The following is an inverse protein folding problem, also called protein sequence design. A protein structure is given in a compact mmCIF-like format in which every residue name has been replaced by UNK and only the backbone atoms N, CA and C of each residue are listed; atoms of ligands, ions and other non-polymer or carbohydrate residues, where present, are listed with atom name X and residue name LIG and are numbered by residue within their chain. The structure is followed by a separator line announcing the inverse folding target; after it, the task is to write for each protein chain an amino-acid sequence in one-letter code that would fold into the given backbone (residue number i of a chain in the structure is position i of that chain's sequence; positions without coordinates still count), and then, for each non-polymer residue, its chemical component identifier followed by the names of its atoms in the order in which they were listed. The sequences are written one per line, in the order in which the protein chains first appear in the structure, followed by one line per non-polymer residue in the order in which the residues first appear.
data_IF_011151624984
#
_entry.id   IF_011151624984
#
_cell.length_a   1.000
_cell.length_b   1.000
_cell.length_c   1.000
_cell.angle_alpha   90.00
_cell.angle_beta   90.00
_cell.angle_gamma   90.00
#
_symmetry.space_group_name_H-M   'P 1'
#
loop_
_entity.id
_entity.type
_entity.pdbx_description
1 polymer ?
#
# COMPACT_ATOMS: atom_id res chain seq x y z
N UNK A 1 0.36 12.78 -4.75
CA UNK A 1 -0.20 11.86 -5.58
C UNK A 1 -1.20 10.78 -4.81
N UNK A 2 -2.27 10.77 -5.19
CA UNK A 2 -3.47 10.05 -3.71
C UNK A 2 -3.16 8.74 -4.21
N UNK A 3 -3.20 8.10 -5.74
CA UNK A 3 -2.38 6.60 -5.53
C UNK A 3 -0.97 6.31 -4.61
N UNK A 4 -0.12 6.89 -4.65
CA UNK A 4 1.69 6.90 -4.30
C UNK A 4 1.05 7.03 -2.72
N UNK A 5 0.11 7.77 -2.19
CA UNK A 5 -0.20 8.06 -0.83
C UNK A 5 -0.92 6.70 -0.13
N UNK A 6 -1.98 6.09 -1.18
CA UNK A 6 -2.69 4.97 -0.75
C UNK A 6 -1.51 3.92 -0.57
N UNK A 7 -0.90 3.80 -1.64
CA UNK A 7 -0.32 2.72 -1.42
C UNK A 7 0.50 2.15 -0.48
N UNK A 8 1.35 3.73 0.08
CA UNK A 8 2.16 3.66 1.17
C UNK A 8 1.04 3.62 2.65
N UNK A 9 -0.06 3.84 2.69
CA UNK A 9 -0.48 3.22 3.66
C UNK A 9 -0.54 2.17 3.94
N UNK A 10 -1.35 1.43 2.87
CA UNK A 10 -1.26 -0.35 2.41
C UNK A 10 0.07 -0.61 3.28
N UNK A 11 1.21 -0.62 2.79
CA UNK A 11 2.66 -0.99 2.29
C UNK A 11 2.89 -1.04 3.76
N UNK A 12 2.73 0.43 4.50
CA UNK A 12 3.16 -0.07 5.92
C UNK A 12 1.95 -0.18 7.08
N UNK A 13 0.90 -0.74 6.47
CA UNK A 13 -0.08 -1.06 8.13
C UNK A 13 -0.62 -2.02 7.40
N UNK A 14 -0.26 -3.30 6.12
CA UNK A 14 -0.53 -4.37 5.78
C UNK A 14 -0.85 -5.52 7.47
N UNK A 15 -1.87 -5.95 7.18
CA UNK A 15 -3.05 -6.00 6.31
C UNK A 15 -3.72 -4.93 6.73
N UNK A 16 -4.76 -4.28 5.62
CA UNK A 16 -5.49 -3.17 6.31
C UNK A 16 -6.84 -3.56 5.45
N UNK A 17 -8.03 -2.98 6.22
CA UNK A 17 -9.41 -2.81 5.19
C UNK A 17 -9.00 -1.21 4.62
N UNK A 18 -10.25 -1.31 3.60
CA UNK A 18 -10.07 -0.01 2.75
C UNK A 18 -10.70 0.88 3.78
N UNK A 19 -11.54 0.51 4.65
CA UNK A 19 -12.21 2.17 5.72
C UNK A 19 -11.09 2.47 6.14
N UNK A 20 -10.24 1.75 6.79
CA UNK A 20 -9.18 1.90 7.82
C UNK A 20 -8.03 2.93 6.78
N UNK A 21 -7.70 2.38 5.70
CA UNK A 21 -6.89 3.31 4.73
C UNK A 21 -7.85 4.34 4.57
N UNK A 22 -9.16 4.78 4.22
CA UNK A 22 -9.46 5.53 4.34
C UNK A 22 -10.13 6.74 5.29
N UNK A 23 -9.75 6.39 6.68
CA UNK A 23 -9.63 6.91 8.41
C UNK A 23 -8.43 7.82 7.89
N UNK A 24 -7.19 6.80 7.97
CA UNK A 24 -5.94 7.27 7.75
C UNK A 24 -5.57 8.80 6.71
N UNK A 25 -6.30 8.72 5.47
CA UNK A 25 -5.73 8.77 4.70
C UNK A 25 -7.08 10.89 4.57
N UNK A 26 -8.23 10.08 5.32
CA UNK A 26 -9.37 11.31 5.47
C UNK A 26 -10.23 11.40 3.67
N UNK A 27 -10.25 10.36 3.52
CA UNK A 27 -10.54 10.77 2.29
C UNK A 27 -10.85 9.08 1.45
N UNK A 28 -12.39 9.47 0.72
CA UNK A 28 -12.74 7.98 -0.11
C UNK A 28 -11.79 7.56 -1.09
N UNK A 29 -11.00 6.32 -0.71
CA UNK A 29 -10.06 5.56 -0.90
C UNK A 29 -10.25 4.79 -2.66
N UNK A 30 -11.68 4.50 -2.46
CA UNK A 30 -12.46 3.31 -3.38
C UNK A 30 -11.64 3.20 -4.58
N UNK A 31 -11.80 4.38 -5.42
CA UNK A 31 -11.60 4.46 -6.51
C UNK A 31 -9.92 4.33 -7.26
N UNK A 32 -8.99 4.41 -6.03
CA UNK A 32 -7.42 4.41 -6.14
C UNK A 32 -7.22 2.67 -5.68
N UNK A 33 -8.28 2.02 -4.70
CA UNK A 33 -7.95 1.14 -4.11
C UNK A 33 -7.83 0.17 -5.98
N UNK A 34 -9.33 0.33 -6.31
CA UNK A 34 -9.36 -0.58 -7.57
C UNK A 34 -8.05 -0.20 -8.64
N UNK A 35 -7.65 0.70 -8.93
CA UNK A 35 -6.48 0.65 -9.66
C UNK A 35 -5.57 0.25 -9.34
N UNK A 36 -5.26 0.40 -7.82
CA UNK A 36 -4.14 -0.37 -7.16
C UNK A 36 -4.35 -1.85 -7.68
N UNK A 37 -5.42 -2.22 -7.38
CA UNK A 37 -5.88 -3.69 -7.73
C UNK A 37 -5.43 -4.16 -9.13
N UNK A 38 -5.89 -3.42 -10.18
CA UNK A 38 -6.25 -3.94 -11.06
C UNK A 38 -4.36 -3.85 -12.11
N UNK A 39 -3.61 -2.79 -11.09
CA UNK A 39 -2.27 -2.67 -11.74
C UNK A 39 -1.61 -4.10 -10.67
N UNK A 40 -2.15 -4.72 -9.92
CA UNK A 40 -1.66 -5.67 -9.43
C UNK A 40 -0.48 -5.25 -8.34
N UNK A 41 -0.42 -4.36 -7.58
CA UNK A 41 0.30 -3.90 -6.67
C UNK A 41 -0.25 -3.94 -5.44
N UNK A 42 -1.48 -4.42 -5.26
CA UNK A 42 -2.09 -4.93 -3.36
C UNK A 42 -2.96 -6.10 -4.15
N UNK A 43 -3.38 -6.83 -3.31
CA UNK A 43 -3.95 -7.86 -3.59
C UNK A 43 -4.90 -7.92 -2.09
N UNK A 44 -6.13 -8.74 -2.24
CA UNK A 44 -7.10 -8.93 -1.39
C UNK A 44 -6.04 -10.05 -0.37
N UNK A 45 -5.53 -10.24 1.00
CA UNK A 45 -5.21 -10.93 1.76
C UNK A 45 -5.84 -11.63 2.90
N UNK A 46 -7.01 -11.54 2.98
CA UNK A 46 -7.60 -12.07 4.08
C UNK A 46 -9.32 -11.58 4.14
N UNK A 47 -9.71 -11.61 5.02
CA UNK A 47 -10.82 -11.23 6.04
C UNK A 47 -10.98 -10.54 7.09
N UNK A 48 -11.33 -9.38 8.00
CA UNK A 48 -11.40 -9.53 9.70
C UNK A 48 -12.41 -10.21 9.97
N UNK A 49 -11.95 -10.93 11.21
CA UNK A 49 -12.54 -11.91 11.88
C UNK A 49 -14.04 -11.34 12.27
N UNK A 50 -13.93 -9.80 12.89
CA UNK A 50 -14.92 -9.55 13.49
C UNK A 50 -15.79 -8.21 12.48
N UNK A 51 -15.05 -8.00 11.37
CA UNK A 51 -15.98 -6.69 10.87
C UNK A 51 -16.07 -7.34 9.34
N UNK A 52 -15.73 -8.95 9.05
CA UNK A 52 -15.81 -9.12 7.65
C UNK A 52 -14.91 -8.28 6.35
N UNK A 53 -14.65 -7.15 6.84
CA UNK A 53 -14.22 -6.49 6.36
C UNK A 53 -12.97 -7.24 4.92
N UNK A 54 -12.80 -6.49 4.10
CA UNK A 54 -11.86 -7.70 3.10
C UNK A 54 -10.55 -6.37 3.86
N UNK A 55 -9.67 -7.53 3.76
CA UNK A 55 -8.40 -6.90 3.67
C UNK A 55 -6.80 -7.10 2.51
N UNK A 56 -6.07 -5.53 2.78
CA UNK A 56 -5.68 -5.71 1.80
C UNK A 56 -4.03 -5.76 1.74
N UNK A 57 -3.17 -6.07 0.80
CA UNK A 57 -1.89 -5.77 0.96
C UNK A 57 -0.49 -5.88 0.07
N UNK A 58 0.53 -5.58 -0.22
CA UNK A 58 0.86 -5.63 -1.53
C UNK A 58 1.13 -7.22 -1.79
N UNK A 59 1.65 -7.04 -2.66
CA UNK A 59 1.86 -8.00 -4.14
C UNK A 59 3.63 -8.19 -4.01
N UNK A 60 3.61 -9.31 -4.56
CA UNK A 60 5.03 -10.04 -5.39
C UNK A 60 5.48 -9.05 -6.35
N UNK A 61 4.36 -8.60 -7.06
CA UNK A 61 4.88 -7.78 -8.45
C UNK A 61 4.97 -6.39 -7.81
N UNK A 62 4.49 -5.73 -6.70
CA UNK A 62 5.25 -4.11 -5.81
C UNK A 62 6.36 -4.56 -5.46
N UNK A 63 6.92 -5.69 -4.83
CA UNK A 63 8.44 -5.93 -4.63
C UNK A 63 9.08 -5.78 -5.83
N UNK A 64 8.62 -6.71 -6.81
CA UNK A 64 9.88 -6.43 -8.13
C UNK A 64 9.76 -5.11 -8.59
N UNK A 65 8.52 -4.47 -8.71
CA UNK A 65 8.84 -2.78 -9.36
C UNK A 65 9.67 -2.22 -8.29
N UNK A 66 9.88 -2.26 -7.01
CA UNK A 66 10.55 -1.49 -5.84
C UNK A 66 11.87 -1.74 -6.13
N UNK A 67 12.26 -2.89 -6.72
CA UNK A 67 13.79 -3.72 -6.27
C UNK A 67 13.91 -4.10 -5.59
N UNK A 68 12.67 -4.73 -4.82
CA UNK A 68 12.81 -5.48 -3.08
C UNK A 68 12.72 -7.04 -3.26
N UNK A 69 13.34 -7.59 -2.36
CA UNK A 69 13.40 -8.61 -1.87
C UNK A 69 12.50 -9.20 -0.86
N UNK A 70 12.04 -8.17 0.00
CA UNK A 70 10.85 -8.76 1.11
C UNK A 70 10.93 -7.40 1.33
N UNK A 71 9.13 -7.39 2.16
CA UNK A 71 8.86 -5.99 2.92
C UNK A 71 9.83 -5.23 3.91
N UNK A 72 11.00 -6.27 4.15
CA UNK A 72 11.94 -5.75 5.21
C UNK A 72 12.51 -4.70 5.14
N UNK A 73 12.71 -5.07 3.28
CA UNK A 73 13.54 -4.07 2.78
C UNK A 73 13.30 -2.55 2.83
N UNK A 74 11.43 -2.42 3.06
CA UNK A 74 10.88 -1.17 2.99
C UNK A 74 11.70 0.02 3.85
N UNK A 75 11.65 1.47 3.92
CA UNK A 75 12.60 2.16 4.58
C UNK A 75 11.56 2.34 6.04
N UNK A 76 12.17 2.13 6.97
CA UNK A 76 11.50 2.50 8.75
C UNK A 76 11.11 3.63 8.54
N UNK A 77 9.91 4.05 8.51
CA UNK A 77 9.40 5.20 8.78
C UNK A 77 8.30 5.57 9.68
N UNK A 78 8.63 4.36 10.99
CA UNK A 78 7.69 4.91 12.20
C UNK A 78 8.21 5.94 12.73
N UNK A 79 7.24 6.37 13.55
CA UNK A 79 5.58 6.37 13.76
C UNK A 79 5.15 6.69 12.57
N UNK A 80 5.14 7.74 11.90
CA UNK A 80 5.07 8.40 10.63
C UNK A 80 4.62 7.73 9.67
N UNK A 81 3.60 7.92 8.89
CA UNK A 81 3.44 7.84 7.09
C UNK A 81 4.42 8.03 6.47
N UNK A 82 4.67 7.23 5.70
CA UNK A 82 6.09 7.24 4.82
C UNK A 82 5.77 8.70 4.09
N UNK A 83 6.72 9.66 3.88
CA UNK A 83 7.13 10.44 3.02
C UNK A 83 6.99 10.10 1.37
N UNK A 84 6.17 10.86 0.71
CA UNK A 84 5.57 11.01 -0.51
C UNK A 84 6.82 11.08 -1.07
N UNK A 85 8.13 11.35 -0.81
CA UNK A 85 8.86 12.25 -1.54
C UNK A 85 9.73 10.22 -1.78
N UNK A 86 10.22 10.09 0.10
CA UNK A 86 10.95 8.72 -0.13
C UNK A 86 9.63 7.62 -0.89
N UNK A 87 8.88 7.28 -1.19
CA UNK A 87 8.14 6.38 -1.78
C UNK A 87 8.16 6.31 -3.03
N UNK A 88 8.43 7.54 -3.43
CA UNK A 88 8.74 7.92 -5.09
C UNK A 88 9.71 7.74 -5.67
N UNK A 89 10.67 7.70 -4.74
CA UNK A 89 12.16 7.62 -5.06
C UNK A 89 11.94 6.15 -5.49
N UNK A 90 11.78 5.26 -4.53
CA UNK A 90 11.59 4.06 -3.91
C UNK A 90 11.18 3.60 -5.27
N UNK A 91 9.86 3.84 -5.74
CA UNK A 91 9.32 3.52 -7.09
C UNK A 91 9.98 3.90 -8.99
N UNK A 92 10.42 5.24 -8.33
CA UNK A 92 11.20 5.83 -9.60
C UNK A 92 12.25 4.24 -9.99
N UNK A 93 13.11 3.89 -8.55
CA UNK A 93 14.24 2.71 -8.49
C UNK A 93 13.92 1.92 -9.43
N UNK A 94 12.28 1.36 -8.98
CA UNK A 94 12.22 0.45 -9.15
C UNK A 94 11.45 0.07 -10.76
N UNK A 95 11.65 1.33 -11.13
CA UNK A 95 11.44 1.14 -13.16
C UNK A 95 11.98 1.31 -13.92
N UNK A 96 13.35 1.32 -13.65
CA UNK A 96 14.41 1.53 -14.13
C UNK A 96 14.69 -0.17 -14.77
#
# INVERSE_FOLDING_TARGET
QAALETLAVIAYRQPVSRSRVSAVRGVNVDGVIRTLLSRGLIEEVGHDTESTAILYGTTSHFLERMGLSSLDELPALAPYLPDVDVLDEIIERGRS
#
